data_IF_333464151819
#
_entry.id   IF_333464151819
#
_cell.length_a   1.000
_cell.length_b   1.000
_cell.length_c   1.000
_cell.angle_alpha   90.00
_cell.angle_beta   90.00
_cell.angle_gamma   90.00
#
_symmetry.space_group_name_H-M   'P 1'
#
loop_
_entity.id
_entity.type
_entity.pdbx_description
1 polymer ?
#
# COMPACT_ATOMS: atom_id res chain seq x y z
N UNK A 1 5.46 -10.30 -34.83
CA UNK A 1 5.90 -10.17 -33.48
C UNK A 1 6.65 -8.97 -33.73
N UNK A 2 6.98 -7.60 -32.35
CA UNK A 2 8.03 -7.01 -31.86
C UNK A 2 7.79 -7.03 -30.73
N UNK A 3 8.80 -6.75 -29.95
CA UNK A 3 8.98 -5.79 -28.19
C UNK A 3 8.20 -4.72 -28.60
N UNK A 4 8.25 -3.83 -29.14
CA UNK A 4 7.05 -2.53 -28.69
C UNK A 4 5.35 -3.03 -29.50
N UNK A 5 4.97 -4.04 -29.81
CA UNK A 5 3.68 -3.93 -30.38
C UNK A 5 3.48 -5.15 -29.10
N UNK A 6 4.40 -5.91 -28.30
CA UNK A 6 3.92 -6.40 -27.44
C UNK A 6 3.71 -5.24 -25.95
N UNK A 7 4.34 -4.22 -26.18
CA UNK A 7 4.16 -3.26 -25.23
C UNK A 7 3.00 -2.45 -25.08
N UNK A 8 2.21 -2.17 -26.56
CA UNK A 8 0.79 -1.26 -26.50
C UNK A 8 0.22 -2.12 -26.42
N UNK A 9 0.17 -3.49 -26.72
CA UNK A 9 -1.25 -4.38 -26.36
C UNK A 9 -1.15 -4.59 -24.79
N UNK A 10 -0.22 -4.74 -23.66
CA UNK A 10 -0.03 -4.60 -22.54
C UNK A 10 -0.25 -2.90 -21.76
N UNK A 11 -0.09 -2.03 -22.73
CA UNK A 11 -0.50 -0.94 -22.35
C UNK A 11 -2.28 -0.22 -22.39
N UNK A 12 -2.98 -0.72 -23.69
CA UNK A 12 -3.95 -1.18 -24.08
C UNK A 12 -4.96 -2.09 -23.15
N UNK A 13 -4.46 -3.28 -22.18
CA UNK A 13 -4.78 -3.69 -21.52
C UNK A 13 -5.02 -3.10 -20.34
N UNK A 14 -3.96 -2.28 -19.79
CA UNK A 14 -3.90 -1.57 -18.59
C UNK A 14 -5.09 -0.55 -18.45
N UNK A 15 -4.73 0.38 -19.72
CA UNK A 15 -5.21 1.70 -19.62
C UNK A 15 -6.92 1.26 -19.57
N UNK A 16 -7.63 0.33 -20.63
CA UNK A 16 -8.81 0.19 -21.06
C UNK A 16 -9.03 1.10 -22.48
N UNK A 17 -8.07 1.87 -22.92
CA UNK A 17 -8.24 2.68 -23.89
C UNK A 17 -7.09 2.66 -24.71
N UNK A 18 -7.30 2.90 -26.46
CA UNK A 18 -6.29 2.97 -27.07
C UNK A 18 -5.45 4.69 -26.92
N UNK A 19 -6.72 5.73 -26.74
CA UNK A 19 -6.06 7.25 -26.07
C UNK A 19 -5.00 7.27 -25.83
N UNK A 20 -5.21 6.65 -24.02
CA UNK A 20 -4.45 6.77 -23.07
C UNK A 20 -3.20 5.84 -22.97
N UNK A 21 -3.56 4.65 -24.26
CA UNK A 21 -2.61 3.78 -24.54
C UNK A 21 -1.63 4.73 -24.67
N UNK A 22 -1.93 4.86 -25.99
CA UNK A 22 -0.92 5.89 -27.09
C UNK A 22 -0.38 7.13 -26.77
N UNK A 23 -1.17 7.58 -25.36
CA UNK A 23 -0.45 8.91 -24.93
C UNK A 23 1.09 8.43 -23.93
N UNK A 24 0.65 7.12 -23.01
CA UNK A 24 1.10 6.72 -22.43
C UNK A 24 2.21 5.63 -23.19
N UNK A 25 2.18 5.30 -24.39
CA UNK A 25 3.63 4.78 -25.03
C UNK A 25 4.11 6.14 -25.72
N UNK A 26 4.04 7.70 -25.84
CA UNK A 26 4.70 8.36 -26.25
C UNK A 26 4.11 8.04 -28.20
N UNK A 27 3.26 8.04 -28.63
CA UNK A 27 2.83 7.59 -30.06
C UNK A 27 1.99 7.97 -30.35
N UNK A 28 1.34 8.70 -31.51
CA UNK A 28 -0.33 8.89 -31.74
C UNK A 28 -1.57 7.93 -31.61
N UNK A 29 -2.70 7.75 -31.44
CA UNK A 29 -3.49 6.62 -31.17
C UNK A 29 -3.61 5.65 -32.71
N UNK A 30 -3.47 6.39 -33.84
CA UNK A 30 -3.50 5.91 -35.39
C UNK A 30 -2.45 4.87 -35.42
N UNK A 31 -0.98 5.24 -34.93
CA UNK A 31 0.13 4.46 -35.30
C UNK A 31 0.09 3.04 -34.14
N UNK A 32 -0.31 3.13 -32.48
CA UNK A 32 -0.60 2.45 -31.63
C UNK A 32 -1.70 0.93 -32.30
N UNK A 33 -2.97 2.18 -32.70
CA UNK A 33 -4.07 0.78 -33.05
C UNK A 33 -3.53 0.09 -34.35
N UNK A 34 -3.10 0.65 -35.26
CA UNK A 34 -2.39 0.13 -36.63
C UNK A 34 -1.43 -0.88 -36.23
N UNK A 35 -0.93 -0.69 -35.40
CA UNK A 35 0.56 -1.90 -34.58
C UNK A 35 -0.36 -3.05 -34.20
N UNK A 36 -1.28 -2.88 -33.48
CA UNK A 36 -1.65 -4.06 -32.14
C UNK A 36 -2.50 -4.62 -33.55
N UNK A 37 -3.51 -3.99 -35.10
CA UNK A 37 -4.10 -4.58 -35.75
C UNK A 37 -3.38 -5.42 -36.88
N UNK A 38 -1.96 -5.47 -37.02
CA UNK A 38 -0.91 -5.99 -37.80
C UNK A 38 -0.68 -7.24 -36.91
N UNK A 39 0.07 -7.00 -35.75
CA UNK A 39 -0.50 -8.11 -34.83
C UNK A 39 -1.34 -9.08 -34.62
N UNK A 40 -2.69 -8.83 -34.73
CA UNK A 40 -3.94 -9.36 -34.49
C UNK A 40 -4.06 -10.05 -36.01
N UNK A 41 -3.39 -9.39 -37.20
CA UNK A 41 -3.66 -10.16 -37.96
C UNK A 41 -2.25 -11.13 -38.58
N UNK A 42 -0.86 -11.04 -37.90
CA UNK A 42 -0.46 -11.78 -37.89
C UNK A 42 0.14 -13.09 -37.15
N UNK A 43 -1.48 -13.09 -36.07
CA UNK A 43 -1.93 -13.82 -35.14
C UNK A 43 -2.75 -14.59 -35.76
N UNK A 44 -3.36 -14.00 -36.41
CA UNK A 44 -4.86 -14.68 -36.82
C UNK A 44 -5.85 -14.38 -35.80
N UNK A 45 -5.79 -13.79 -35.12
CA UNK A 45 -6.86 -13.36 -34.02
C UNK A 45 -6.88 -11.95 -33.32
N UNK A 46 -8.36 -12.05 -33.08
CA UNK A 46 -8.73 -10.65 -32.22
C UNK A 46 -8.03 -10.71 -30.36
N UNK A 47 -7.18 -9.88 -30.15
CA UNK A 47 -6.79 -9.63 -28.90
C UNK A 47 -7.56 -8.56 -28.07
N UNK A 48 -8.61 -8.15 -28.58
CA UNK A 48 -9.25 -6.97 -28.02
C UNK A 48 -10.55 -6.39 -28.44
N UNK A 49 -11.69 -6.87 -27.66
CA UNK A 49 -12.83 -6.60 -28.39
C UNK A 49 -13.33 -4.73 -28.26
N UNK A 50 -13.60 -4.05 -29.72
CA UNK A 50 -13.21 -2.51 -29.39
C UNK A 50 -14.57 -2.30 -29.34
N UNK A 51 -15.91 -2.91 -29.55
CA UNK A 51 -17.09 -3.02 -29.08
C UNK A 51 -17.27 -2.09 -27.60
N UNK A 52 -16.57 -2.78 -26.20
CA UNK A 52 -16.45 -2.52 -25.22
C UNK A 52 -15.59 -0.93 -24.93
N UNK A 53 -16.80 -0.11 -23.94
CA UNK A 53 -15.96 0.47 -23.13
C UNK A 53 -16.10 0.27 -21.41
N UNK A 54 -15.00 0.35 -21.00
CA UNK A 54 -13.45 0.36 -21.40
C UNK A 54 -13.23 -1.02 -22.41
N UNK A 55 -12.30 -1.03 -23.21
CA UNK A 55 -11.38 -1.96 -24.08
C UNK A 55 -11.20 -2.91 -23.27
N UNK A 56 -11.95 -4.07 -23.81
CA UNK A 56 -11.64 -5.72 -23.11
C UNK A 56 -11.46 -6.46 -23.69
N UNK A 57 -9.80 -7.21 -23.23
CA UNK A 57 -9.48 -8.70 -23.83
C UNK A 57 -10.20 -9.65 -24.45
N UNK A 58 -10.19 -10.29 -25.57
CA UNK A 58 -11.26 -11.51 -25.31
C UNK A 58 -10.12 -12.33 -24.81
N UNK A 59 -10.92 -13.66 -24.30
CA UNK A 59 -10.37 -14.75 -24.26
C UNK A 59 -8.87 -15.46 -24.28
N UNK A 60 -8.58 -15.20 -25.80
CA UNK A 60 -7.73 -15.87 -26.14
C UNK A 60 -6.66 -14.71 -25.90
N UNK A 61 -7.34 -13.38 -25.76
CA UNK A 61 -6.29 -11.84 -25.92
C UNK A 61 -5.54 -11.93 -24.14
N UNK A 62 -6.64 -12.72 -23.42
CA UNK A 62 -6.35 -12.65 -21.72
C UNK A 62 -5.16 -13.71 -21.88
N UNK A 63 -5.15 -14.63 -22.42
CA UNK A 63 -3.94 -15.59 -22.60
C UNK A 63 -2.69 -15.08 -23.42
N UNK A 64 -2.56 -14.52 -24.30
CA UNK A 64 -1.41 -13.70 -24.99
C UNK A 64 -1.21 -12.22 -23.83
N UNK A 65 -2.05 -11.53 -23.30
CA UNK A 65 -1.59 -10.78 -22.58
C UNK A 65 -0.80 -11.57 -21.28
N UNK A 66 -1.15 -12.16 -20.79
CA UNK A 66 -0.01 -12.91 -19.29
C UNK A 66 1.13 -13.45 -20.42
N UNK A 67 1.23 -14.33 -21.37
CA UNK A 67 2.51 -14.45 -21.86
C UNK A 67 3.35 -13.16 -22.17
N UNK A 68 2.74 -12.44 -23.11
CA UNK A 68 2.92 -10.79 -22.96
C UNK A 68 4.08 -9.75 -21.82
N UNK A 69 3.57 -9.90 -21.16
CA UNK A 69 3.53 -9.57 -19.84
C UNK A 69 4.78 -10.18 -19.39
N UNK A 70 5.00 -11.65 -19.43
CA UNK A 70 6.30 -12.30 -19.09
C UNK A 70 7.44 -12.08 -19.83
N UNK A 71 7.04 -12.09 -21.32
CA UNK A 71 8.20 -11.30 -21.96
C UNK A 71 9.20 -10.30 -22.11
N UNK A 72 7.97 -9.48 -21.06
CA UNK A 72 8.44 -7.65 -20.91
C UNK A 72 9.30 -7.63 -19.94
N UNK A 73 8.84 -8.79 -18.96
CA UNK A 73 9.16 -9.09 -17.43
C UNK A 73 10.92 -9.68 -17.75
N UNK A 74 10.82 -10.38 -18.72
CA UNK A 74 12.12 -11.30 -18.94
C UNK A 74 12.97 -9.82 -19.66
N UNK A 75 12.61 -9.01 -20.47
CA UNK A 75 13.64 -8.66 -20.98
C UNK A 75 14.06 -7.41 -20.04
N UNK A 76 13.38 -6.56 -18.78
CA UNK A 76 13.41 -5.71 -17.98
C UNK A 76 14.45 -6.66 -16.66
N UNK A 77 14.09 -8.18 -16.64
CA UNK A 77 15.47 -8.60 -16.00
C UNK A 77 17.26 -8.42 -16.87
N UNK A 78 17.14 -8.58 -17.92
CA UNK A 78 18.25 -7.96 -18.36
C UNK A 78 18.45 -6.68 -18.37
N UNK A 79 17.96 -5.53 -18.49
CA UNK A 79 18.38 -4.42 -17.44
C UNK A 79 18.49 -4.12 -16.27
N UNK A 80 18.03 -5.10 -15.64
CA UNK A 80 18.27 -5.29 -14.49
C UNK A 80 19.73 -5.76 -13.87
N UNK A 81 20.27 -6.77 -14.48
CA UNK A 81 21.39 -7.72 -14.80
C UNK A 81 22.50 -6.55 -14.97
N UNK A 82 22.28 -5.23 -16.03
CA UNK A 82 23.34 -4.58 -16.79
C UNK A 82 23.28 -3.76 -15.38
N UNK A 83 22.07 -3.07 -14.84
CA UNK A 83 22.52 -1.86 -13.86
C UNK A 83 22.98 -3.08 -12.39
N UNK A 84 22.83 -3.82 -12.62
CA UNK A 84 23.94 -4.71 -11.14
C UNK A 84 24.92 -4.71 -11.41
N UNK A 85 25.75 -4.85 -12.39
CA UNK A 85 26.74 -4.59 -12.88
C UNK A 85 27.62 -3.20 -12.09
N UNK A 86 26.33 -2.66 -11.51
CA UNK A 86 27.19 -1.00 -11.58
C UNK A 86 27.47 -0.87 -10.02
N UNK A 87 28.16 -0.33 -9.57
CA UNK A 87 28.04 0.12 -7.81
C UNK A 87 27.91 1.26 -7.63
N UNK A 88 26.90 1.60 -8.50
CA UNK A 88 26.47 3.65 -8.12
C UNK A 88 24.29 2.64 -8.47
N UNK A 89 23.76 2.73 -7.18
CA UNK A 89 21.89 2.59 -7.53
C UNK A 89 21.64 3.97 -8.55
N UNK A 90 21.47 4.02 -9.46
CA UNK A 90 21.13 4.85 -10.57
C UNK A 90 19.36 4.48 -10.78
N UNK A 91 18.78 5.21 -11.04
CA UNK A 91 17.39 4.95 -11.54
C UNK A 91 16.14 5.87 -11.05
N UNK A 92 14.57 5.57 -11.48
CA UNK A 92 13.61 6.09 -10.49
C UNK A 92 12.72 4.95 -9.81
N UNK A 93 12.76 5.70 -8.76
CA UNK A 93 11.23 4.73 -8.22
C UNK A 93 10.34 5.42 -7.88
N UNK A 94 8.73 4.78 -7.94
CA UNK A 94 7.20 5.24 -7.50
C UNK A 94 6.78 4.43 -6.56
N UNK A 95 6.65 5.02 -5.70
CA UNK A 95 6.21 4.52 -4.00
C UNK A 95 4.76 4.79 -3.52
N UNK A 96 3.64 3.83 -3.61
CA UNK A 96 2.43 4.18 -2.68
C UNK A 96 2.71 3.43 -1.73
N UNK A 97 2.44 4.59 -0.23
CA UNK A 97 2.33 4.58 0.56
C UNK A 97 0.77 4.62 1.41
N UNK A 98 0.65 4.02 2.75
CA UNK A 98 -0.65 4.31 3.37
C UNK A 98 -0.50 5.41 4.15
N UNK A 99 -1.44 6.44 4.36
CA UNK A 99 -1.20 7.55 5.28
C UNK A 99 -1.05 7.20 6.74
N UNK A 100 -1.34 5.94 7.19
CA UNK A 100 -1.23 5.19 8.52
C UNK A 100 -0.09 5.58 8.71
N UNK A 101 1.13 5.16 7.79
CA UNK A 101 2.51 4.93 7.80
C UNK A 101 3.45 5.57 7.67
N UNK A 102 2.78 6.19 6.73
CA UNK A 102 4.12 7.37 6.05
C UNK A 102 4.59 8.50 7.08
N UNK A 103 3.76 9.32 7.72
CA UNK A 103 4.25 10.12 8.43
C UNK A 103 5.23 9.49 9.99
N UNK A 104 5.43 8.30 9.99
CA UNK A 104 6.24 7.63 10.89
C UNK A 104 7.34 7.09 10.27
N UNK A 105 7.53 6.79 9.07
CA UNK A 105 8.32 5.82 8.39
C UNK A 105 9.19 6.89 7.38
N UNK A 106 8.33 7.64 6.40
CA UNK A 106 9.42 8.24 5.74
C UNK A 106 10.15 9.38 6.07
N UNK A 107 10.00 10.39 7.13
CA UNK A 107 11.22 11.50 6.86
C UNK A 107 12.40 10.95 7.01
N UNK A 108 13.00 10.08 8.13
CA UNK A 108 14.04 8.99 8.21
C UNK A 108 14.68 8.25 7.23
N UNK A 109 13.48 7.66 6.64
CA UNK A 109 13.86 6.56 5.80
C UNK A 109 14.22 6.86 4.44
N UNK A 110 13.31 8.24 3.63
CA UNK A 110 14.20 9.29 2.46
C UNK A 110 15.52 10.06 2.88
N UNK A 111 15.63 10.59 3.98
CA UNK A 111 16.81 11.13 4.24
C UNK A 111 18.15 10.00 4.60
N UNK A 112 17.88 8.88 5.09
CA UNK A 112 19.07 7.92 4.49
C UNK A 112 19.50 7.36 3.36
N UNK A 113 18.49 7.14 2.44
CA UNK A 113 17.85 6.79 1.60
C UNK A 113 19.23 7.68 0.28
N UNK A 114 18.31 8.99 0.23
CA UNK A 114 19.06 9.97 -0.71
C UNK A 114 20.04 10.16 -0.18
N UNK A 115 20.89 10.15 0.92
CA UNK A 115 22.18 10.69 1.12
C UNK A 115 23.23 9.16 1.04
N UNK A 116 22.60 8.29 0.95
CA UNK A 116 23.58 6.88 0.54
C UNK A 116 23.57 6.53 -0.85
N UNK A 117 22.11 6.86 -1.73
CA UNK A 117 22.00 7.15 -2.88
C UNK A 117 21.75 8.29 -3.55
N UNK A 118 22.46 9.51 -4.19
CA UNK A 118 22.02 10.44 -4.46
C UNK A 118 21.46 10.77 -5.77
N UNK A 119 21.89 9.70 -6.60
CA UNK A 119 20.76 9.60 -8.46
C UNK A 119 19.88 9.24 -8.27
N UNK A 120 19.10 8.65 -7.02
CA UNK A 120 18.06 7.77 -7.22
C UNK A 120 17.20 8.80 -7.43
N UNK A 121 16.00 8.59 -8.21
CA UNK A 121 15.04 9.77 -8.30
C UNK A 121 14.09 9.08 -7.95
N UNK A 122 13.09 9.69 -6.57
CA UNK A 122 12.34 8.92 -6.00
C UNK A 122 11.09 9.68 -5.78
N UNK A 123 9.68 9.08 -6.54
CA UNK A 123 8.37 9.93 -6.04
C UNK A 123 7.48 8.95 -5.19
N UNK A 124 6.97 9.49 -4.13
CA UNK A 124 6.62 8.86 -2.90
C UNK A 124 4.95 9.64 -3.18
N UNK A 125 3.79 8.63 -3.04
CA UNK A 125 2.56 9.27 -2.89
C UNK A 125 1.82 8.54 -2.02
N UNK A 126 1.39 9.36 -1.10
CA UNK A 126 0.37 8.81 -0.19
C UNK A 126 -1.06 8.83 -0.52
N UNK A 127 -1.61 7.03 -0.52
CA UNK A 127 -2.60 6.72 -1.01
C UNK A 127 -3.93 6.14 -0.50
N UNK A 128 -4.82 5.03 -0.03
CA UNK A 128 -5.44 4.29 0.24
C UNK A 128 -5.15 3.13 -0.66
N UNK A 129 -5.47 2.35 0.41
CA UNK A 129 -5.13 0.50 -0.03
C UNK A 129 -5.35 0.10 -1.23
N UNK A 130 -6.81 0.98 -1.87
CA UNK A 130 -7.37 0.51 -2.79
C UNK A 130 -6.66 0.93 -4.24
N UNK A 131 -6.51 2.36 -3.65
CA UNK A 131 -5.32 2.93 -4.91
C UNK A 131 -3.90 2.47 -5.36
N UNK A 132 -3.26 1.87 -4.06
CA UNK A 132 -1.98 1.04 -4.05
C UNK A 132 -2.45 0.35 -5.04
N UNK A 133 -3.86 -0.88 -4.89
CA UNK A 133 -3.79 -2.10 -6.01
C UNK A 133 -3.58 -1.73 -7.15
N UNK A 134 -4.63 -0.60 -7.05
CA UNK A 134 -5.10 -0.04 -8.86
C UNK A 134 -3.71 0.22 -9.65
N UNK A 135 -2.70 1.04 -9.24
CA UNK A 135 -1.72 1.58 -9.64
C UNK A 135 -0.39 0.41 -9.83
N UNK A 136 -0.64 -0.18 -8.84
CA UNK A 136 0.41 -1.58 -8.84
C UNK A 136 -0.24 -2.07 -10.08
N UNK A 137 -1.47 -2.47 -10.43
CA UNK A 137 -1.88 -2.75 -11.64
C UNK A 137 -1.95 -2.71 -13.18
N UNK A 138 -1.62 -1.55 -12.79
CA UNK A 138 -1.85 -0.11 -13.94
C UNK A 138 -0.11 -0.27 -14.20
N UNK A 139 0.82 -0.20 -13.13
CA UNK A 139 2.34 -0.16 -13.16
C UNK A 139 2.38 1.40 -13.16
N UNK A 140 1.63 1.91 -12.64
CA UNK A 140 1.70 3.40 -12.14
C UNK A 140 3.08 3.96 -11.04
N UNK A 141 2.74 2.43 -9.87
CA UNK A 141 4.10 2.73 -8.95
C UNK A 141 4.70 1.44 -9.19
N UNK A 142 6.10 1.26 -8.73
CA UNK A 142 6.93 0.21 -8.83
C UNK A 142 6.04 -0.62 -7.26
N UNK A 143 5.85 -0.16 -6.40
CA UNK A 143 5.94 -0.96 -5.02
C UNK A 143 4.91 -0.04 -4.26
N UNK A 144 4.16 -0.76 -3.06
CA UNK A 144 3.18 -0.54 -2.19
C UNK A 144 3.60 -1.10 -0.92
N UNK A 145 3.43 0.34 -0.05
CA UNK A 145 3.69 0.01 1.39
C UNK A 145 2.56 0.35 2.48
N UNK A 146 2.04 -0.87 2.53
CA UNK A 146 0.75 -1.23 3.11
C UNK A 146 0.11 -2.29 4.16
N UNK A 147 -0.71 -2.04 4.43
CA UNK A 147 -1.23 -3.38 5.49
C UNK A 147 -1.64 -4.71 4.98
N UNK A 148 -1.23 -5.98 5.19
CA UNK A 148 -1.50 -7.40 4.50
C UNK A 148 -2.14 -7.93 5.25
N UNK A 149 -2.57 -9.25 5.10
CA UNK A 149 -3.19 -9.68 3.90
C UNK A 149 -3.95 -8.88 3.21
N UNK A 150 -3.74 -8.97 1.47
CA UNK A 150 -4.74 -8.65 0.58
C UNK A 150 -5.62 -9.18 -0.05
N UNK A 151 -5.08 -10.56 0.18
CA UNK A 151 -5.60 -11.74 -0.89
C UNK A 151 -5.88 -11.48 -2.26
N UNK A 152 -5.03 -10.83 -2.86
CA UNK A 152 -4.81 -10.39 -4.34
C UNK A 152 -3.86 -11.06 -5.15
N UNK A 153 -4.40 -12.06 -5.94
CA UNK A 153 -3.93 -12.99 -6.68
C UNK A 153 -2.63 -12.64 -7.72
N UNK A 154 -2.91 -11.44 -7.68
CA UNK A 154 -1.87 -10.40 -8.88
C UNK A 154 -0.78 -9.97 -8.32
N UNK A 155 -0.65 -9.93 -7.26
CA UNK A 155 0.23 -9.27 -5.88
C UNK A 155 1.07 -10.21 -5.45
N UNK A 156 2.22 -10.08 -5.01
CA UNK A 156 3.79 -10.21 -4.30
C UNK A 156 3.43 -9.41 -3.10
N UNK A 157 3.34 -10.49 -1.83
CA UNK A 157 3.37 -9.94 -0.56
C UNK A 157 4.66 -9.88 -0.24
N UNK A 158 5.40 -9.15 0.95
CA UNK A 158 6.47 -9.43 1.03
C UNK A 158 6.55 -8.79 2.59
N UNK A 159 5.91 -9.48 3.77
CA UNK A 159 6.02 -8.87 5.02
C UNK A 159 7.53 -8.09 5.52
N UNK A 160 6.93 -7.09 6.19
CA UNK A 160 8.53 -6.16 6.47
C UNK A 160 8.84 -5.87 8.07
N UNK A 161 7.48 -5.90 9.04
CA UNK A 161 7.58 -5.62 10.23
C UNK A 161 5.91 -5.67 10.69
N UNK A 162 5.44 -6.45 11.83
CA UNK A 162 4.57 -6.48 12.99
C UNK A 162 4.63 -5.08 13.75
N UNK A 163 3.60 -4.47 13.44
CA UNK A 163 2.89 -3.16 14.37
C UNK A 163 1.98 -3.39 15.52
N UNK A 164 2.43 -3.06 16.78
CA UNK A 164 1.25 -3.31 17.82
C UNK A 164 0.32 -2.06 17.68
N UNK A 165 -1.17 -2.13 17.64
CA UNK A 165 -1.97 -1.52 18.18
C UNK A 165 -1.85 -0.96 19.83
N UNK A 166 -2.06 0.87 20.09
CA UNK A 166 -2.00 1.00 21.39
C UNK A 166 -3.37 1.99 21.22
N UNK A 167 -3.99 2.37 22.53
CA UNK A 167 -5.31 3.17 22.95
C UNK A 167 -4.59 4.47 23.34
N UNK A 168 -5.12 5.51 22.78
CA UNK A 168 -5.05 6.81 23.01
C UNK A 168 -6.25 7.08 23.47
N UNK A 169 -6.52 7.93 24.86
CA UNK A 169 -7.63 8.18 25.20
C UNK A 169 -7.78 9.33 25.86
N UNK A 170 -9.04 10.17 25.92
CA UNK A 170 -8.77 11.24 26.84
C UNK A 170 -8.25 11.40 28.03
N UNK A 171 -7.81 12.57 28.31
CA UNK A 171 -7.43 12.84 29.81
C UNK A 171 -8.26 12.01 30.84
N UNK A 172 -9.35 11.83 31.09
CA UNK A 172 -10.25 11.45 32.24
C UNK A 172 -10.89 10.19 31.46
N UNK A 173 -10.79 9.35 30.72
CA UNK A 173 -11.59 8.23 30.37
C UNK A 173 -10.92 7.17 31.31
N UNK A 174 -12.20 6.55 31.49
CA UNK A 174 -11.32 5.01 32.55
C UNK A 174 -10.45 3.94 31.91
N UNK A 175 -10.71 4.02 30.72
CA UNK A 175 -9.14 3.29 30.15
C UNK A 175 -7.88 3.38 30.70
N UNK A 176 -7.68 4.82 31.03
CA UNK A 176 -6.54 5.16 31.61
C UNK A 176 -6.24 4.45 33.21
N UNK A 177 -7.47 4.65 33.36
CA UNK A 177 -6.79 3.48 34.95
C UNK A 177 -6.45 2.42 34.85
N UNK A 178 -6.44 1.49 33.99
CA UNK A 178 -5.61 0.04 33.59
C UNK A 178 -4.51 0.33 32.90
N UNK A 179 -3.78 -0.75 33.77
CA UNK A 179 -2.02 -0.98 33.04
C UNK A 179 -2.62 -1.40 31.73
N UNK A 180 -2.92 -2.54 31.72
CA UNK A 180 -3.25 -2.82 30.37
C UNK A 180 -4.86 -3.16 29.53
N UNK A 181 -5.09 -3.18 28.42
CA UNK A 181 -6.40 -2.78 27.85
C UNK A 181 -6.62 -4.53 27.27
N UNK A 182 -8.13 -5.28 27.12
CA UNK A 182 -8.10 -6.10 26.58
C UNK A 182 -9.23 -5.91 25.60
N UNK A 183 -9.50 -6.43 24.52
CA UNK A 183 -10.72 -6.35 23.56
C UNK A 183 -11.97 -5.64 24.42
N UNK A 184 -12.15 -6.71 25.42
CA UNK A 184 -13.62 -6.60 25.96
C UNK A 184 -13.74 -5.34 26.93
N UNK A 185 -12.77 -4.31 27.58
CA UNK A 185 -12.93 -2.96 27.48
C UNK A 185 -12.95 -2.13 26.46
N UNK A 186 -13.54 -2.22 25.33
CA UNK A 186 -13.53 -1.35 24.34
C UNK A 186 -14.96 -1.30 24.42
N UNK A 187 -15.67 0.00 24.27
CA UNK A 187 -16.59 0.56 24.10
C UNK A 187 -17.35 1.02 22.48
N UNK A 188 -17.60 0.64 21.80
CA UNK A 188 -17.82 1.05 20.07
C UNK A 188 -18.51 2.30 20.22
N UNK A 189 -19.10 2.75 21.65
CA UNK A 189 -19.97 4.05 21.10
C UNK A 189 -19.26 5.25 22.03
N UNK A 190 -17.74 4.77 22.17
CA UNK A 190 -16.91 6.04 22.67
C UNK A 190 -15.39 6.22 21.58
N UNK A 191 -15.45 5.39 20.37
CA UNK A 191 -14.21 4.98 19.76
C UNK A 191 -14.29 6.47 18.52
N UNK A 192 -13.10 7.01 18.42
CA UNK A 192 -13.39 7.77 17.09
C UNK A 192 -12.17 6.67 16.19
N UNK A 193 -12.54 6.93 14.59
CA UNK A 193 -11.88 5.91 13.83
C UNK A 193 -11.57 6.23 12.49
N UNK A 194 -10.68 6.14 12.10
CA UNK A 194 -10.78 6.94 10.41
C UNK A 194 -11.74 6.05 9.31
N UNK A 195 -11.86 7.33 8.35
CA UNK A 195 -13.01 7.17 7.64
C UNK A 195 -13.09 5.52 6.61
N UNK A 196 -13.99 4.74 5.99
CA UNK A 196 -14.06 3.53 5.32
C UNK A 196 -12.84 3.26 4.46
N UNK A 197 -12.41 4.74 3.80
CA UNK A 197 -11.27 3.97 2.73
C UNK A 197 -9.73 3.65 3.63
N UNK A 198 -10.03 3.90 4.41
CA UNK A 198 -8.98 3.52 5.56
C UNK A 198 -8.73 1.88 5.98
N UNK A 199 -8.13 1.06 5.57
CA UNK A 199 -8.19 -0.58 5.68
C UNK A 199 -7.51 -0.48 7.38
N UNK A 200 -7.24 0.40 8.21
CA UNK A 200 -7.22 0.32 9.34
C UNK A 200 -8.34 0.70 10.46
N UNK A 201 -9.31 1.25 9.69
CA UNK A 201 -11.02 1.02 10.52
C UNK A 201 -11.35 -0.45 10.45
N UNK A 202 -11.36 -1.16 9.33
CA UNK A 202 -11.84 -2.80 9.54
C UNK A 202 -10.99 -3.25 10.67
N UNK A 203 -10.12 -3.40 10.86
CA UNK A 203 -8.95 -4.01 11.75
C UNK A 203 -9.54 -3.37 13.17
N UNK A 204 -9.36 -2.15 13.23
CA UNK A 204 -10.27 -1.46 14.15
C UNK A 204 -11.60 -1.97 14.81
N UNK A 205 -12.12 -1.72 13.57
CA UNK A 205 -13.95 -2.90 13.89
C UNK A 205 -13.53 -3.89 14.33
N UNK A 206 -12.89 -5.04 13.43
CA UNK A 206 -12.46 -6.61 14.21
C UNK A 206 -12.05 -6.66 15.35
N UNK A 207 -11.29 -5.60 16.10
CA UNK A 207 -10.79 -6.28 16.93
C UNK A 207 -12.01 -5.66 18.22
N UNK A 208 -12.89 -4.83 18.19
CA UNK A 208 -13.81 -4.49 18.89
C UNK A 208 -15.05 -5.67 18.96
N UNK A 209 -15.15 -6.88 18.57
CA UNK A 209 -15.94 -7.50 17.90
C UNK A 209 -17.20 -7.33 17.27
N UNK A 210 -17.92 -8.38 17.60
CA UNK A 210 -19.44 -8.32 17.03
C UNK A 210 -20.28 -7.32 17.33
N UNK A 211 -20.02 -5.88 18.40
CA UNK A 211 -20.72 -5.02 18.21
C UNK A 211 -21.29 -4.28 17.02
N UNK A 212 -22.11 -3.73 16.62
CA UNK A 212 -22.33 -3.03 15.54
C UNK A 212 -21.57 -1.35 15.93
N UNK A 213 -20.84 -1.06 14.90
CA UNK A 213 -19.99 -0.18 15.03
C UNK A 213 -20.54 0.96 14.82
N UNK A 214 -21.43 1.75 15.66
CA UNK A 214 -22.06 3.10 15.48
C UNK A 214 -20.83 3.90 15.82
N UNK A 215 -19.86 4.11 16.23
CA UNK A 215 -18.85 5.23 15.88
C UNK A 215 -19.44 6.08 17.82
N UNK A 216 -18.85 7.01 18.20
CA UNK A 216 -19.13 7.97 19.30
C UNK A 216 -20.26 8.54 18.91
N UNK A 217 -21.19 8.40 19.90
CA UNK A 217 -22.47 8.74 20.24
C UNK A 217 -22.62 10.21 19.98
N UNK A 218 -22.31 11.30 19.04
CA UNK A 218 -22.20 12.38 19.07
C UNK A 218 -23.26 12.39 18.13
N UNK A 219 -23.86 14.02 18.26
CA UNK A 219 -24.91 14.20 17.49
C UNK A 219 -24.53 14.88 15.21
N UNK A 220 -23.35 14.50 15.37
CA UNK A 220 -22.55 14.12 13.95
C UNK A 220 -21.63 13.15 13.48
N UNK A 221 -21.42 12.78 12.63
CA UNK A 221 -21.01 11.96 12.33
C UNK A 221 -19.44 12.21 11.26
N UNK A 222 -18.40 12.15 11.94
CA UNK A 222 -16.91 12.25 11.17
C UNK A 222 -16.26 11.13 11.10
N UNK A 223 -15.77 11.42 9.53
CA UNK A 223 -15.01 10.74 8.65
C UNK A 223 -13.33 10.91 8.48
N UNK A 224 -12.74 10.35 9.36
CA UNK A 224 -11.69 10.89 9.43
C UNK A 224 -10.44 10.68 8.43
N UNK A 225 -10.00 11.23 7.87
CA UNK A 225 -8.61 11.20 6.99
C UNK A 225 -7.36 10.94 7.71
N UNK A 226 -6.91 11.27 8.96
CA UNK A 226 -5.65 11.19 9.51
C UNK A 226 -5.72 10.73 10.80
N UNK A 227 -4.78 10.22 11.40
CA UNK A 227 -4.35 10.05 12.72
C UNK A 227 -4.26 11.49 13.78
N UNK A 228 -3.79 12.62 13.27
CA UNK A 228 -3.60 13.75 13.69
C UNK A 228 -5.13 14.30 14.38
N UNK A 229 -5.99 14.08 12.93
CA UNK A 229 -7.48 14.49 13.46
C UNK A 229 -7.98 13.42 14.42
N UNK A 230 -7.54 12.06 14.49
CA UNK A 230 -8.25 11.60 15.97
C UNK A 230 -7.88 11.77 17.23
N UNK A 231 -6.64 12.34 17.32
CA UNK A 231 -6.21 12.70 18.64
C UNK A 231 -6.78 14.35 18.64
N UNK A 232 -6.61 14.92 17.88
CA UNK A 232 -7.32 16.70 18.41
C UNK A 232 -8.83 15.94 18.76
N UNK A 233 -9.89 15.10 18.33
CA UNK A 233 -11.34 14.58 18.56
C UNK A 233 -11.22 13.88 19.38
N UNK A 234 -10.37 13.30 20.23
CA UNK A 234 -10.36 12.58 21.61
C UNK A 234 -10.18 13.43 22.63
N UNK A 235 -9.16 14.46 22.33
CA UNK A 235 -8.70 15.41 23.12
C UNK A 235 -9.96 16.53 23.41
N UNK A 236 -11.03 16.92 22.61
CA UNK A 236 -11.77 17.73 22.31
C UNK A 236 -13.14 17.57 22.93
N UNK A 237 -13.45 16.48 22.23
CA UNK A 237 -14.59 15.66 22.27
C UNK A 237 -14.66 14.49 23.35
N UNK A 238 -13.64 13.86 24.00
CA UNK A 238 -13.56 12.44 25.14
C UNK A 238 -13.25 11.19 23.81
N UNK A 239 -13.84 10.08 24.70
CA UNK A 239 -13.82 8.70 24.41
C UNK A 239 -12.16 8.54 24.03
N UNK A 240 -11.82 7.95 23.50
CA UNK A 240 -10.62 7.60 22.43
C UNK A 240 -10.63 6.80 21.22
N UNK A 241 -9.44 6.50 20.77
CA UNK A 241 -9.08 5.92 19.45
C UNK A 241 -8.01 4.93 19.70
N UNK A 242 -7.97 4.04 18.48
CA UNK A 242 -6.48 2.78 18.47
C UNK A 242 -5.52 3.44 17.44
N UNK A 243 -4.17 3.84 17.86
CA UNK A 243 -3.30 3.85 16.70
C UNK A 243 -2.23 2.84 16.27
N UNK A 244 -1.70 2.68 15.59
CA UNK A 244 -0.58 2.04 15.38
C UNK A 244 0.63 2.63 16.30
N UNK A 245 1.64 1.94 16.49
CA UNK A 245 2.68 2.20 17.64
C UNK A 245 3.78 3.09 17.35
N UNK A 246 3.88 2.97 16.22
CA UNK A 246 5.21 4.30 15.79
C UNK A 246 4.86 5.68 15.56
N UNK A 247 3.00 5.53 14.82
CA UNK A 247 2.66 6.71 15.22
C UNK A 247 2.56 7.59 16.46
N UNK A 248 3.25 7.29 17.40
CA UNK A 248 3.42 7.91 18.50
C UNK A 248 4.36 8.58 18.32
N UNK A 249 5.32 8.26 17.59
CA UNK A 249 7.07 9.00 17.37
C UNK A 249 6.39 10.15 16.76
N UNK A 250 6.11 10.94 16.25
CA UNK A 250 5.73 12.08 15.20
C UNK A 250 4.54 13.14 16.68
N UNK A 251 4.56 12.67 17.63
CA UNK A 251 3.90 13.50 18.78
C UNK A 251 5.09 13.90 19.88
N UNK A 252 5.05 14.86 20.89
CA UNK A 252 5.20 14.79 21.97
C UNK A 252 5.66 13.86 22.86
N UNK A 253 6.80 13.67 23.54
CA UNK A 253 6.00 12.82 24.85
C UNK A 253 5.05 12.75 26.04
N UNK A 254 4.44 13.33 26.00
CA UNK A 254 3.44 14.57 27.15
C UNK A 254 2.19 13.46 26.46
N UNK A 255 2.32 12.54 25.54
CA UNK A 255 1.18 12.27 24.81
C UNK A 255 0.66 10.69 25.37
N UNK A 256 1.89 10.57 25.94
CA UNK A 256 2.21 9.02 26.55
C UNK A 256 1.51 8.74 27.56
N UNK A 257 1.00 10.13 28.23
CA UNK A 257 -0.02 9.73 29.35
C UNK A 257 -1.27 9.22 29.07
N UNK A 258 -1.39 9.87 28.06
CA UNK A 258 -2.56 8.96 27.71
C UNK A 258 -2.87 7.87 26.54
N UNK A 259 -1.53 7.32 26.48
CA UNK A 259 -1.69 5.95 25.57
C UNK A 259 -2.01 4.65 26.95
N UNK A 260 -2.71 3.34 26.47
CA UNK A 260 -2.41 2.06 27.39
C UNK A 260 -2.45 1.34 26.26
N UNK A 261 -1.52 0.18 26.72
CA UNK A 261 -1.23 -1.46 25.68
C UNK A 261 -1.64 -1.87 25.86
N UNK A 262 -2.29 -2.97 24.57
CA UNK A 262 -3.26 -4.04 24.62
C UNK A 262 -1.87 -5.33 25.54
N UNK A 263 -3.04 -5.80 26.39
CA UNK A 263 -2.45 -7.31 27.28
C UNK A 263 -1.94 -8.14 26.05
N UNK A 264 -0.94 -9.07 26.49
CA UNK A 264 -0.68 -10.29 25.30
C UNK A 264 -2.01 -11.08 25.27
N UNK A 265 -2.72 -11.73 23.91
CA UNK A 265 -1.61 -11.49 22.47
C UNK A 265 -2.16 -10.10 22.15
N UNK A 266 -1.09 -9.06 21.72
CA UNK A 266 -1.14 -7.85 21.33
C UNK A 266 -1.37 -8.14 19.90
N UNK A 267 -2.89 -7.02 19.45
CA UNK A 267 -3.33 -6.86 18.11
C UNK A 267 -1.92 -5.97 17.48
N UNK A 268 -1.83 -6.69 16.01
CA UNK A 268 -0.92 -5.97 15.33
C UNK A 268 -1.19 -5.95 14.13
N UNK A 269 -1.08 -4.74 13.31
CA UNK A 269 -0.89 -4.84 11.81
C UNK A 269 0.43 -5.88 11.06
N UNK A 270 0.37 -6.73 10.15
CA UNK A 270 1.48 -6.53 9.53
C UNK A 270 1.40 -5.16 8.41
N UNK A 271 2.79 -5.03 8.18
CA UNK A 271 3.36 -3.88 6.94
C UNK A 271 4.15 -4.45 6.27
N UNK A 272 4.04 -4.58 4.61
CA UNK A 272 4.46 -5.61 3.86
C UNK A 272 4.58 -4.37 2.79
N UNK A 273 5.87 -4.88 2.01
CA UNK A 273 6.43 -4.62 0.97
C UNK A 273 5.18 -4.67 -0.27
N UNK A 274 4.35 -4.62 -1.42
CA UNK A 274 3.74 -5.53 -2.02
C UNK A 274 4.12 -4.56 -3.50
N UNK A 275 4.30 -5.75 -4.44
CA UNK A 275 4.09 -5.43 -6.05
C UNK A 275 3.04 -6.39 -6.93
N UNK A 276 3.62 -6.12 -7.60
CA UNK A 276 3.33 -6.59 -9.31
C UNK A 276 4.37 -8.02 -9.00
N UNK A 277 3.45 -9.09 -9.66
CA UNK A 277 4.09 -10.46 -9.92
C UNK A 277 5.35 -10.22 -10.58
N UNK A 278 5.62 -9.29 -11.58
CA UNK A 278 6.60 -9.02 -12.55
C UNK A 278 6.96 -7.60 -12.21
N UNK A 279 7.29 -7.77 -11.25
CA UNK A 279 8.39 -6.64 -10.74
C UNK A 279 9.46 -6.60 -10.72
N UNK A 280 10.86 -5.92 -11.66
CA UNK A 280 11.91 -6.36 -11.62
C UNK A 280 12.96 -5.25 -10.78
N UNK A 281 12.88 -4.27 -10.35
CA UNK A 281 13.43 -3.41 -9.64
C UNK A 281 14.20 -3.73 -8.16
N UNK A 282 14.24 -4.98 -8.10
CA UNK A 282 14.59 -5.43 -6.66
C UNK A 282 15.88 -5.09 -6.39
N UNK A 283 17.11 -4.45 -7.00
CA UNK A 283 18.12 -3.75 -5.97
C UNK A 283 17.59 -2.41 -4.99
N UNK A 284 16.71 -1.27 -6.12
CA UNK A 284 16.50 -0.22 -5.85
C UNK A 284 15.64 -0.68 -4.51
N UNK A 285 14.28 -1.46 -4.60
CA UNK A 285 13.29 -1.99 -3.95
C UNK A 285 14.12 -2.21 -2.21
N UNK A 286 15.14 -3.46 -2.40
CA UNK A 286 15.89 -4.00 -1.36
C UNK A 286 16.67 -2.19 -0.33
N UNK A 287 16.96 -1.51 -1.09
CA UNK A 287 17.91 -0.48 -0.65
C UNK A 287 16.80 0.33 -0.50
N UNK A 288 16.08 0.57 -0.17
CA UNK A 288 14.58 0.91 -0.05
C UNK A 288 13.99 0.67 1.52
N UNK A 289 13.54 -0.49 1.28
CA UNK A 289 13.59 -1.70 2.10
C UNK A 289 14.41 -1.67 3.53
N UNK A 290 15.84 -1.32 3.24
CA UNK A 290 17.22 -1.45 4.15
C UNK A 290 17.20 -0.41 4.73
N UNK A 291 16.88 0.63 4.54
CA UNK A 291 16.46 1.78 4.60
C UNK A 291 15.31 2.29 6.01
N UNK A 292 14.35 1.85 5.48
CA UNK A 292 12.76 1.91 6.35
C UNK A 292 13.08 1.03 7.16
N UNK A 293 13.76 -0.08 7.46
CA UNK A 293 14.06 -1.30 8.54
C UNK A 293 14.44 -0.78 9.06
N UNK A 294 15.78 -0.04 9.19
CA UNK A 294 17.02 0.70 9.69
C UNK A 294 15.87 1.51 10.62
N UNK A 295 14.79 1.98 10.42
CA UNK A 295 14.43 2.79 11.32
C UNK A 295 13.39 1.99 12.61
N UNK A 296 12.90 0.88 12.29
CA UNK A 296 11.99 0.07 12.85
C UNK A 296 12.47 -0.83 13.55
N UNK A 297 12.07 -0.56 15.50
CA UNK A 297 12.49 -1.43 16.20
C UNK A 297 12.57 -2.90 15.81
N UNK A 298 13.11 -3.46 16.46
CA UNK A 298 13.83 -4.91 16.33
C UNK A 298 12.90 -5.81 16.91
N UNK A 299 12.19 -5.06 18.25
CA UNK A 299 11.02 -6.72 18.49
C UNK A 299 10.02 -6.29 16.99
N UNK A 300 9.74 -5.43 16.53
CA UNK A 300 8.92 -5.43 15.60
C UNK A 300 8.69 -6.41 14.17
N UNK A 301 9.98 -6.37 13.59
CA UNK A 301 10.86 -7.22 12.49
C UNK A 301 10.56 -8.89 12.60
N UNK A 302 9.88 -9.14 13.22
CA UNK A 302 9.63 -10.78 13.47
C UNK A 302 8.35 -11.08 14.16
N UNK A 303 7.67 -12.16 13.69
CA UNK A 303 5.94 -12.58 13.89
C UNK A 303 6.56 -13.44 15.74
N UNK A 304 5.97 -12.90 15.98
CA UNK A 304 5.67 -13.51 17.47
C UNK A 304 4.88 -13.98 18.26
N UNK A 305 4.94 -15.16 18.72
CA UNK A 305 3.19 -16.06 19.45
C UNK A 305 2.65 -14.59 20.32
N UNK A 306 3.33 -13.92 21.02
CA UNK A 306 2.49 -12.74 21.82
C UNK A 306 1.96 -12.37 21.02
N UNK A 307 1.41 -11.83 19.71
CA UNK A 307 1.45 -11.03 18.53
C UNK A 307 -0.20 -11.16 17.89
N UNK A 308 -1.18 -11.27 17.68
CA UNK A 308 -2.12 -11.40 17.02
C UNK A 308 -2.30 -10.17 15.81
N UNK A 309 -1.95 -10.65 14.64
CA UNK A 309 -2.40 -10.36 13.44
C UNK A 309 -3.54 -9.61 13.17
N UNK A 310 -4.07 -8.73 12.83
CA UNK A 310 -5.91 -8.20 12.48
C UNK A 310 -5.47 -8.37 11.29
N UNK A 311 -6.31 -9.19 10.32
CA UNK A 311 -6.44 -8.59 8.85
C UNK A 311 -6.85 -7.38 8.71
N UNK A 312 -6.34 -7.02 7.23
CA UNK A 312 -6.88 -5.53 6.69
C UNK A 312 -7.97 -5.57 5.58
N UNK A 313 -8.71 -6.37 6.03
CA UNK A 313 -9.89 -6.84 4.85
C UNK A 313 -11.00 -7.77 6.09
#
# INVERSE_FOLDING_TARGET
>A
MTLTQIEYIVAVERNGSFVTAAEKCFVTQPTLSMQIQKLEEELGIKIFDRNHHPILATDMGKKILEQAKKVLYERNVIDELILSQKDELIGSLNIGIIPTVAPSVLPNTLKSLVKKYPKLDITVSEMNTAHIIQNLKEGEIDFGILSTPLFEKSLKETVLYYEPYVIYAAKNHKLLNKKNITPDDLDVNEIWSLGDEHCMRFQVINLCGKQKFVGAQNPFTYNSGSILSLINMVDVNGGYTILPELALSIFPDTILEQVRYFKEPQPVREISLVTNKYFTKNKLSIAFVDSLLSNIPEAMKAKNKKRKVLTAN
#
